data_IF_338184813277
#
_entry.id   IF_338184813277
#
_cell.length_a   1.000
_cell.length_b   1.000
_cell.length_c   1.000
_cell.angle_alpha   90.00
_cell.angle_beta   90.00
_cell.angle_gamma   90.00
#
_symmetry.space_group_name_H-M   'P 1'
#
loop_
_entity.id
_entity.type
_entity.pdbx_description
1 polymer ?
#
# COMPACT_ATOMS: atom_id res chain seq x y z
N UNK A 1 -16.60 43.38 9.68
CA UNK A 1 -16.00 42.19 9.38
C UNK A 1 -14.68 41.54 10.17
N UNK A 2 -14.32 40.40 10.20
CA UNK A 2 -13.00 39.50 10.28
C UNK A 2 -13.02 39.60 9.24
N UNK A 3 -11.50 39.99 9.23
CA UNK A 3 -10.39 38.82 7.77
C UNK A 3 -10.91 37.81 7.35
N UNK A 4 -11.51 37.65 6.04
CA UNK A 4 -11.33 35.92 5.55
C UNK A 4 -10.06 35.20 6.10
N UNK A 5 -10.27 34.12 6.88
CA UNK A 5 -9.42 33.20 6.34
C UNK A 5 -8.93 32.45 5.64
N UNK A 6 -7.57 31.92 5.93
CA UNK A 6 -7.56 31.04 4.64
C UNK A 6 -7.00 29.60 5.41
N UNK A 7 -7.87 28.54 5.63
CA UNK A 7 -8.14 27.74 6.50
C UNK A 7 -7.82 25.79 5.27
N UNK A 8 -6.87 25.24 6.07
CA UNK A 8 -6.48 24.18 5.50
C UNK A 8 -6.90 22.80 6.33
N UNK A 9 -7.65 22.14 5.56
CA UNK A 9 -8.02 20.98 6.09
C UNK A 9 -8.01 19.24 6.13
N UNK A 10 -7.07 18.77 6.88
CA UNK A 10 -5.95 17.51 6.32
C UNK A 10 -5.92 16.85 7.38
N UNK A 11 -7.67 15.87 7.34
CA UNK A 11 -7.81 14.76 8.28
C UNK A 11 -7.26 13.41 7.69
N UNK A 12 -6.92 12.46 8.46
CA UNK A 12 -6.61 11.30 8.25
C UNK A 12 -8.35 10.62 8.55
N UNK A 13 -8.34 9.32 7.91
CA UNK A 13 -9.60 8.31 8.06
C UNK A 13 -10.02 8.06 9.66
N UNK A 14 -10.78 8.03 9.93
CA UNK A 14 -11.81 7.89 11.39
C UNK A 14 -11.65 6.74 11.43
N UNK A 15 -11.00 5.42 11.10
CA UNK A 15 -10.99 4.03 11.37
C UNK A 15 -12.25 3.20 11.96
N UNK A 16 -12.91 2.52 10.20
CA UNK A 16 -14.36 2.21 10.61
C UNK A 16 -15.52 3.16 10.54
N UNK A 17 -15.49 4.25 10.99
CA UNK A 17 -16.64 5.50 10.74
C UNK A 17 -16.64 6.43 9.81
N UNK A 18 -15.72 6.80 8.99
CA UNK A 18 -15.19 8.00 8.02
C UNK A 18 -14.15 7.87 7.28
N UNK A 19 -14.22 7.60 6.37
CA UNK A 19 -12.61 7.43 5.20
C UNK A 19 -12.22 9.41 5.66
N UNK A 20 -10.80 9.66 5.14
CA UNK A 20 -10.18 10.95 5.07
C UNK A 20 -11.29 11.63 4.62
N UNK A 21 -11.55 11.37 2.76
CA UNK A 21 -12.46 12.82 2.35
C UNK A 21 -14.07 12.67 2.65
N UNK A 22 -14.21 11.62 3.39
CA UNK A 22 -15.67 12.13 3.85
C UNK A 22 -15.57 13.29 5.61
N UNK A 23 -14.32 12.88 6.12
CA UNK A 23 -14.03 13.29 7.60
C UNK A 23 -13.73 15.17 7.05
N UNK A 24 -13.05 15.59 5.98
CA UNK A 24 -12.45 16.90 5.34
C UNK A 24 -13.50 17.46 5.04
N UNK A 25 -14.58 16.69 4.28
CA UNK A 25 -16.10 17.75 3.91
C UNK A 25 -16.70 17.82 5.48
N UNK A 26 -16.89 16.77 6.41
CA UNK A 26 -17.45 17.37 7.58
C UNK A 26 -16.87 18.33 8.19
N UNK A 27 -15.63 18.30 8.58
CA UNK A 27 -14.75 19.59 9.22
C UNK A 27 -15.18 20.64 8.27
N UNK A 28 -15.43 21.04 6.96
CA UNK A 28 -15.77 22.01 6.26
C UNK A 28 -16.84 22.48 6.26
N UNK A 29 -17.97 21.62 6.24
CA UNK A 29 -19.36 21.93 6.35
C UNK A 29 -19.38 22.57 7.88
N UNK A 30 -18.68 22.32 8.81
CA UNK A 30 -19.28 22.32 10.14
C UNK A 30 -18.72 24.06 10.35
N UNK A 31 -17.39 24.11 9.37
CA UNK A 31 -16.42 25.55 9.54
C UNK A 31 -17.49 26.34 8.72
N UNK A 32 -17.84 26.31 7.76
CA UNK A 32 -18.89 27.23 6.65
C UNK A 32 -19.96 27.59 7.53
N UNK A 33 -20.60 26.51 8.25
CA UNK A 33 -21.46 27.32 9.12
C UNK A 33 -21.82 28.01 9.92
N UNK A 34 -20.34 28.31 10.56
CA UNK A 34 -20.23 29.51 11.19
C UNK A 34 -19.31 30.64 10.43
N UNK A 35 -18.46 30.57 9.58
CA UNK A 35 -17.69 31.01 8.75
C UNK A 35 -17.66 30.95 6.82
N UNK A 36 -18.94 31.67 6.74
CA UNK A 36 -19.26 31.19 5.28
C UNK A 36 -18.45 31.67 4.10
N UNK A 37 -17.89 32.89 4.17
CA UNK A 37 -16.84 33.34 3.62
C UNK A 37 -15.45 33.31 3.61
N UNK A 38 -14.95 32.71 4.25
CA UNK A 38 -13.53 31.49 4.82
C UNK A 38 -12.93 30.87 3.81
N UNK A 39 -11.87 30.80 2.78
CA UNK A 39 -11.33 30.48 2.03
C UNK A 39 -11.35 28.66 2.38
N UNK A 40 -11.57 27.44 1.91
CA UNK A 40 -11.37 26.39 2.36
C UNK A 40 -10.93 25.16 1.32
N UNK A 41 -9.58 24.97 1.93
CA UNK A 41 -8.72 24.01 0.85
C UNK A 41 -8.67 22.53 2.17
N UNK A 42 -9.48 21.38 1.16
CA UNK A 42 -9.33 20.00 1.78
C UNK A 42 -8.37 19.44 0.97
N UNK A 43 -7.50 18.55 2.01
CA UNK A 43 -6.22 17.92 1.79
C UNK A 43 -6.57 16.55 2.64
N UNK A 44 -7.51 15.69 2.06
CA UNK A 44 -7.43 14.75 3.30
C UNK A 44 -6.30 13.47 3.10
N UNK A 45 -6.08 13.04 4.19
CA UNK A 45 -4.94 12.68 3.98
C UNK A 45 -4.96 10.92 4.47
N UNK A 46 -3.64 10.29 3.85
CA UNK A 46 -3.46 8.55 4.21
C UNK A 46 -1.80 8.72 4.48
N UNK A 47 -1.84 7.08 4.47
CA UNK A 47 -0.48 6.84 5.32
C UNK A 47 -0.07 5.68 4.23
N UNK A 48 -0.76 5.03 2.77
CA UNK A 48 -0.23 4.42 1.84
C UNK A 48 -1.15 3.21 2.15
N UNK A 49 -2.20 3.18 3.07
CA UNK A 49 -2.98 2.48 2.71
C UNK A 49 -4.44 2.32 2.21
N UNK A 50 -5.01 2.01 2.52
CA UNK A 50 -6.78 1.63 1.81
C UNK A 50 -7.48 2.90 2.20
N UNK A 51 -8.20 3.54 0.66
CA UNK A 51 -8.12 4.74 0.72
C UNK A 51 -7.47 6.10 0.00
N UNK A 52 -5.95 5.59 0.19
CA UNK A 52 -5.08 7.00 0.22
C UNK A 52 -5.23 6.87 -1.78
N UNK A 53 -5.65 5.66 -2.73
CA UNK A 53 -6.28 6.66 -3.84
C UNK A 53 -7.21 7.88 -3.95
N UNK A 54 -8.09 7.56 -3.66
CA UNK A 54 -9.39 8.53 -3.42
C UNK A 54 -9.41 9.61 -2.37
N UNK A 55 -8.36 10.11 -1.13
CA UNK A 55 -7.33 10.93 -0.90
C UNK A 55 -6.83 11.65 -1.84
N UNK A 56 -5.92 11.07 -2.59
CA UNK A 56 -4.64 12.00 -3.10
C UNK A 56 -5.93 12.35 -4.29
N UNK A 57 -6.70 11.67 -4.82
CA UNK A 57 -7.85 12.35 -6.14
C UNK A 57 -8.65 13.43 -5.24
N UNK A 58 -9.13 13.45 -4.42
CA UNK A 58 -9.73 14.48 -3.88
C UNK A 58 -8.94 15.51 -3.51
N UNK A 59 -7.64 15.27 -2.79
CA UNK A 59 -6.81 16.51 -2.66
C UNK A 59 -6.44 17.14 -4.10
N UNK A 60 -6.42 16.60 -5.00
CA UNK A 60 -5.80 16.69 -6.73
C UNK A 60 -7.22 17.44 -7.59
N UNK A 61 -8.43 17.05 -7.17
CA UNK A 61 -9.74 17.52 -7.77
C UNK A 61 -9.95 17.09 -8.73
N UNK A 62 -10.94 17.99 -9.74
CA UNK A 62 -10.98 17.82 -11.42
C UNK A 62 -10.69 17.53 -11.98
N UNK A 63 -9.66 16.73 -12.39
CA UNK A 63 -8.56 16.91 -13.41
C UNK A 63 -7.59 15.90 -13.10
N UNK A 64 -7.71 14.82 -11.93
CA UNK A 64 -6.71 14.10 -11.68
C UNK A 64 -6.99 12.76 -12.67
N UNK A 65 -5.89 12.23 -13.81
CA UNK A 65 -5.77 10.97 -14.39
C UNK A 65 -5.68 9.68 -14.09
N UNK A 66 -6.94 9.41 -13.67
CA UNK A 66 -7.64 7.83 -13.04
C UNK A 66 -7.27 6.96 -14.24
N UNK A 67 -6.74 6.42 -13.78
CA UNK A 67 -6.52 4.89 -15.04
C UNK A 67 -7.30 3.67 -14.39
N UNK A 68 -8.17 3.12 -15.06
CA UNK A 68 -8.70 1.66 -14.94
C UNK A 68 -8.06 0.69 -15.71
N UNK A 69 -7.79 -1.02 -14.68
CA UNK A 69 -7.56 -1.86 -15.62
C UNK A 69 -7.88 -3.27 -15.07
N UNK A 70 -8.37 -4.28 -16.25
CA UNK A 70 -8.97 -5.50 -15.92
C UNK A 70 -8.08 -5.89 -15.24
N UNK A 71 -8.10 -6.98 -14.25
CA UNK A 71 -7.20 -7.73 -13.14
C UNK A 71 -8.13 -8.96 -12.72
N UNK A 72 -7.52 -9.20 -11.25
CA UNK A 72 -7.97 -9.92 -10.70
C UNK A 72 -7.81 -9.74 -8.91
N UNK A 73 -8.54 -10.12 -8.10
CA UNK A 73 -9.07 -10.11 -6.51
C UNK A 73 -7.98 -11.02 -6.36
N UNK A 74 -7.96 -11.35 -4.50
CA UNK A 74 -6.67 -12.01 -3.69
C UNK A 74 -7.02 -13.59 -4.23
N UNK A 75 -8.77 -13.92 -4.68
CA UNK A 75 -9.35 -15.31 -4.55
C UNK A 75 -9.03 -15.67 -6.47
N UNK A 76 -8.52 -14.42 -7.20
CA UNK A 76 -8.14 -15.12 -8.62
C UNK A 76 -9.30 -14.97 -9.51
N UNK A 77 -10.87 -13.70 -9.03
CA UNK A 77 -11.73 -13.18 -9.72
C UNK A 77 -11.66 -11.98 -10.39
N UNK A 78 -12.41 -11.60 -11.34
CA UNK A 78 -12.12 -10.74 -12.24
C UNK A 78 -12.48 -9.77 -11.06
N UNK A 79 -11.97 -8.76 -11.33
CA UNK A 79 -12.34 -7.11 -11.04
C UNK A 79 -11.76 -6.23 -11.99
N UNK A 80 -12.15 -4.84 -11.79
CA UNK A 80 -11.43 -3.78 -12.43
C UNK A 80 -10.90 -3.18 -11.37
N UNK A 81 -9.48 -2.37 -11.16
CA UNK A 81 -8.66 -1.91 -10.01
C UNK A 81 -8.18 -0.87 -10.55
N UNK A 82 -8.08 1.02 -10.15
CA UNK A 82 -7.99 1.62 -10.56
C UNK A 82 -6.50 2.10 -10.42
N UNK A 83 -5.50 2.96 -10.74
CA UNK A 83 -4.53 3.62 -10.40
C UNK A 83 -4.45 4.72 -10.85
N UNK A 84 -3.61 6.26 -10.65
CA UNK A 84 -3.48 7.27 -10.36
C UNK A 84 -2.25 7.21 -11.46
N UNK A 85 -1.97 8.18 -12.55
CA UNK A 85 -1.09 9.23 -12.95
C UNK A 85 -1.12 10.40 -12.82
N UNK A 86 -0.18 10.80 -11.98
CA UNK A 86 0.12 12.17 -11.04
C UNK A 86 1.36 12.81 -12.03
N UNK A 87 1.24 14.06 -11.87
CA UNK A 87 2.58 15.21 -12.09
C UNK A 87 2.88 15.11 -13.95
N UNK A 88 1.67 15.33 -14.44
CA UNK A 88 1.52 15.05 -16.11
C UNK A 88 2.04 13.46 -16.03
N UNK A 89 1.83 12.16 -15.76
CA UNK A 89 2.16 11.17 -16.04
C UNK A 89 3.69 10.59 -15.97
N UNK A 90 4.16 11.44 -15.36
CA UNK A 90 6.01 11.28 -14.58
C UNK A 90 5.72 10.25 -13.01
N UNK A 91 5.02 10.13 -12.29
CA UNK A 91 4.47 9.72 -11.47
C UNK A 91 3.26 8.85 -11.01
N UNK A 92 3.87 7.59 -11.37
CA UNK A 92 2.08 6.97 -11.27
C UNK A 92 2.10 6.17 -9.25
N UNK A 93 0.75 6.60 -8.81
CA UNK A 93 0.33 5.70 -7.52
C UNK A 93 -0.49 4.64 -7.95
N UNK A 94 0.06 3.68 -7.31
CA UNK A 94 -0.49 1.97 -6.94
C UNK A 94 -0.86 1.98 -6.22
N UNK A 95 -2.32 1.51 -5.51
CA UNK A 95 -2.63 0.66 -4.08
C UNK A 95 -2.89 -0.51 -4.68
N UNK A 96 -2.23 -1.66 -3.76
CA UNK A 96 -2.15 -2.89 -3.49
C UNK A 96 -3.83 -3.16 -2.97
N UNK A 97 -4.18 -2.59 -1.95
CA UNK A 97 -5.89 -2.57 -1.92
C UNK A 97 -6.86 -2.97 -3.11
N UNK A 98 -6.56 -2.08 -3.94
CA UNK A 98 -7.38 -1.86 -5.12
C UNK A 98 -7.41 -2.97 -6.22
N UNK A 99 -6.20 -3.87 -5.72
CA UNK A 99 -6.40 -5.42 -6.49
C UNK A 99 -6.58 -6.16 -5.77
N UNK A 100 -5.55 -6.62 -4.74
CA UNK A 100 -5.10 -7.20 -3.60
C UNK A 100 -5.50 -6.83 -1.95
N UNK A 101 -7.01 -6.45 -2.15
CA UNK A 101 -7.30 -5.54 -0.90
C UNK A 101 -8.03 -6.43 0.24
N UNK A 102 -8.20 -6.26 1.31
CA UNK A 102 -8.96 -7.14 2.55
C UNK A 102 -10.54 -6.91 2.11
N UNK A 103 -10.80 -5.71 1.88
CA UNK A 103 -12.08 -5.48 1.71
C UNK A 103 -12.93 -5.93 0.13
N UNK A 104 -12.03 -6.78 -0.38
CA UNK A 104 -12.43 -7.41 -1.67
C UNK A 104 -13.46 -9.01 -0.93
N UNK A 105 -12.29 -9.51 0.25
CA UNK A 105 -13.20 -10.33 0.82
C UNK A 105 -14.42 -9.84 2.14
N UNK A 106 -15.53 -10.93 1.79
CA UNK A 106 -16.50 -10.55 2.86
C UNK A 106 -15.61 -11.68 4.40
N UNK A 107 -16.73 -10.89 5.29
CA UNK A 107 -16.17 -11.28 6.25
C UNK A 107 -16.36 -13.50 6.40
N UNK A 108 -17.00 -13.89 6.20
CA UNK A 108 -17.61 -15.16 5.56
C UNK A 108 -16.10 -16.05 4.87
N UNK A 109 -15.96 -14.75 4.08
CA UNK A 109 -14.25 -15.82 2.98
C UNK A 109 -12.99 -15.43 3.73
N UNK A 110 -13.17 -14.94 4.58
CA UNK A 110 -11.43 -14.63 5.83
C UNK A 110 -11.57 -16.17 6.64
N UNK A 111 -11.11 -17.08 6.09
CA UNK A 111 -10.34 -18.53 6.27
C UNK A 111 -9.30 -19.08 6.40
N UNK A 112 -9.04 -19.80 7.28
CA UNK A 112 -7.81 -20.47 7.14
C UNK A 112 -7.20 -20.61 5.91
N UNK A 113 -8.13 -21.54 5.02
CA UNK A 113 -8.22 -22.09 3.34
C UNK A 113 -8.02 -20.78 2.70
N UNK A 114 -8.49 -19.56 2.37
CA UNK A 114 -8.73 -18.30 1.64
C UNK A 114 -7.00 -17.65 2.23
N UNK A 115 -6.61 -17.72 3.82
CA UNK A 115 -5.54 -16.91 4.06
C UNK A 115 -4.46 -17.67 3.60
N UNK A 116 -4.36 -19.04 3.22
CA UNK A 116 -3.07 -19.72 2.60
C UNK A 116 -2.97 -19.43 0.86
N UNK A 117 -4.57 -19.30 0.21
CA UNK A 117 -4.56 -19.24 -1.13
C UNK A 117 -4.31 -17.65 -1.75
N UNK A 118 -4.72 -16.57 -0.49
CA UNK A 118 -4.72 -15.43 -1.44
C UNK A 118 -3.59 -14.51 -2.06
N UNK A 119 -3.70 -14.16 -3.07
CA UNK A 119 -2.16 -13.94 -3.91
C UNK A 119 -2.52 -12.27 -4.40
N UNK A 120 -1.63 -11.95 -4.80
CA UNK A 120 -1.06 -10.58 -4.69
C UNK A 120 -0.99 -10.28 -6.49
N UNK A 121 -1.00 -11.28 -7.45
CA UNK A 121 -1.31 -11.57 -8.97
C UNK A 121 -2.21 -10.45 -8.95
N UNK A 122 -3.15 -9.85 -8.84
CA UNK A 122 -3.81 -8.70 -9.10
C UNK A 122 -2.92 -7.66 -9.44
N UNK A 123 -2.49 -7.09 -8.15
CA UNK A 123 -1.46 -5.84 -7.68
C UNK A 123 -0.23 -5.88 -9.29
N UNK A 124 0.32 -7.10 -9.63
CA UNK A 124 1.13 -7.00 -10.32
C UNK A 124 0.77 -6.66 -11.85
N UNK A 125 -1.06 -6.82 -12.44
CA UNK A 125 -1.57 -6.45 -13.56
C UNK A 125 -1.51 -4.93 -13.17
N UNK A 126 -1.80 -4.18 -12.12
CA UNK A 126 -2.09 -2.85 -12.18
C UNK A 126 -0.53 -2.28 -11.92
N UNK A 127 0.48 -2.94 -11.42
CA UNK A 127 1.90 -2.46 -11.42
C UNK A 127 2.23 -2.56 -13.15
N UNK A 128 2.04 -3.31 -13.86
CA UNK A 128 2.11 -3.72 -15.02
C UNK A 128 1.60 -2.86 -16.07
N UNK A 129 -0.09 -2.41 -15.93
CA UNK A 129 -0.38 -1.08 -16.51
C UNK A 129 0.30 -0.05 -16.33
N UNK A 130 0.39 0.69 -15.14
CA UNK A 130 1.54 1.77 -14.69
C UNK A 130 2.68 1.96 -15.31
N UNK A 131 3.35 0.91 -15.51
CA UNK A 131 4.60 0.72 -16.40
C UNK A 131 4.51 0.75 -17.47
N UNK A 132 3.48 0.93 -18.49
CA UNK A 132 3.09 0.37 -19.84
C UNK A 132 3.01 2.37 -19.63
N UNK A 133 2.31 2.80 -18.93
CA UNK A 133 2.00 4.44 -19.04
C UNK A 133 3.41 5.00 -19.00
N UNK A 134 4.85 4.50 -18.60
CA UNK A 134 6.01 4.88 -18.60
C UNK A 134 5.94 5.81 -17.65
N UNK A 135 5.81 5.68 -16.13
CA UNK A 135 6.34 7.12 -15.31
C UNK A 135 7.54 6.55 -15.03
N UNK A 136 8.42 7.85 -14.70
CA UNK A 136 10.10 8.03 -14.44
C UNK A 136 9.86 7.38 -12.60
N UNK A 137 8.38 7.51 -11.67
CA UNK A 137 8.72 7.21 -10.56
C UNK A 137 6.82 6.86 -10.42
N UNK A 138 7.14 5.12 -9.60
CA UNK A 138 5.72 4.67 -9.35
C UNK A 138 5.73 4.89 -7.56
N UNK A 139 4.87 4.84 -7.07
CA UNK A 139 4.92 4.80 -5.47
C UNK A 139 3.77 4.22 -5.35
N UNK A 140 3.81 3.16 -4.32
CA UNK A 140 3.46 1.83 -4.15
C UNK A 140 2.35 1.54 -2.88
N UNK A 141 1.16 2.23 -2.33
CA UNK A 141 0.74 1.72 -1.33
C UNK A 141 0.24 0.55 -1.17
N UNK A 142 1.02 -0.30 0.12
CA UNK A 142 0.59 -1.64 0.92
C UNK A 142 -0.71 -1.38 1.64
N UNK A 143 -1.18 -0.94 2.12
CA UNK A 143 -2.03 -1.32 3.86
C UNK A 143 -2.91 -1.59 2.93
N UNK A 144 -3.86 -2.02 3.95
CA UNK A 144 -5.43 -2.86 3.62
C UNK A 144 -4.94 -4.09 2.87
N UNK A 145 -3.70 -4.99 2.77
CA UNK A 145 -3.49 -6.13 2.18
C UNK A 145 -4.26 -7.70 2.39
N UNK A 146 -4.85 -7.98 1.85
CA UNK A 146 -5.33 -9.32 2.27
C UNK A 146 -4.22 -10.70 1.89
N UNK A 147 -3.13 -10.55 1.49
CA UNK A 147 -2.59 -11.70 1.50
C UNK A 147 -1.39 -11.61 1.74
N UNK A 148 -0.74 -12.59 2.11
CA UNK A 148 0.87 -13.34 2.66
C UNK A 148 1.60 -13.92 2.17
N UNK A 149 1.89 -13.94 0.64
CA UNK A 149 2.35 -14.67 -0.42
C UNK A 149 3.88 -14.12 -0.86
N UNK A 150 4.41 -13.26 0.27
CA UNK A 150 5.39 -12.66 0.20
C UNK A 150 5.63 -11.35 -1.62
N UNK A 151 4.68 -10.92 -1.99
CA UNK A 151 4.45 -10.66 -2.98
C UNK A 151 5.12 -11.88 -4.74
N UNK A 152 4.64 -12.80 -4.42
CA UNK A 152 5.47 -13.93 -5.05
C UNK A 152 4.22 -13.81 -6.54
N UNK A 153 3.21 -13.47 -6.07
CA UNK A 153 1.66 -13.35 -7.46
C UNK A 153 1.94 -12.21 -8.10
N UNK A 154 2.31 -10.74 -6.95
CA UNK A 154 2.93 -9.35 -8.32
C UNK A 154 4.11 -9.74 -8.90
N UNK A 155 5.26 -10.34 -8.45
CA UNK A 155 6.73 -10.66 -9.39
C UNK A 155 6.31 -11.52 -9.97
N UNK A 156 5.57 -12.72 -10.29
CA UNK A 156 5.19 -13.16 -11.13
C UNK A 156 4.35 -12.69 -12.04
N UNK A 157 3.43 -11.80 -11.75
CA UNK A 157 2.82 -11.39 -12.89
C UNK A 157 4.32 -10.43 -13.93
N UNK A 158 5.15 -9.84 -12.97
CA UNK A 158 5.78 -8.54 -13.60
C UNK A 158 7.05 -9.81 -13.94
N UNK A 159 7.10 -10.90 -14.34
CA UNK A 159 7.68 -11.76 -14.55
C UNK A 159 9.08 -12.67 -14.33
N UNK A 160 9.00 -12.73 -13.13
CA UNK A 160 9.79 -13.79 -12.27
C UNK A 160 9.40 -14.89 -12.00
N UNK A 161 9.78 -15.92 -12.31
CA UNK A 161 9.57 -17.72 -12.27
C UNK A 161 9.75 -18.42 -10.92
N UNK A 162 8.87 -18.53 -9.89
CA UNK A 162 9.17 -19.37 -8.91
C UNK A 162 9.29 -20.74 -8.84
N UNK A 163 9.96 -21.62 -8.86
CA UNK A 163 9.75 -23.25 -9.41
C UNK A 163 10.62 -23.94 -8.36
N UNK A 164 9.59 -25.35 -8.30
CA UNK A 164 9.53 -26.16 -7.15
C UNK A 164 11.03 -27.17 -7.42
N UNK A 165 10.89 -28.08 -6.42
CA UNK A 165 12.16 -28.75 -7.03
C UNK A 165 12.24 -29.77 -8.18
N UNK A 166 11.08 -29.99 -9.20
CA UNK A 166 11.28 -30.39 -10.42
C UNK A 166 11.01 -29.37 -11.67
N UNK A 167 11.22 -28.18 -11.59
CA UNK A 167 11.55 -27.15 -11.80
C UNK A 167 9.83 -26.65 -12.76
N UNK A 168 8.89 -26.83 -11.97
CA UNK A 168 7.40 -26.43 -12.25
C UNK A 168 7.38 -25.03 -11.68
N UNK A 169 6.21 -24.45 -12.30
CA UNK A 169 5.95 -23.29 -11.26
C UNK A 169 4.84 -23.84 -10.06
N UNK A 170 5.25 -23.20 -8.86
CA UNK A 170 4.68 -23.25 -8.07
C UNK A 170 3.05 -22.58 -8.10
N UNK A 171 2.18 -22.83 -7.53
CA UNK A 171 0.92 -22.06 -7.49
C UNK A 171 0.92 -20.86 -6.59
N UNK A 172 0.06 -20.03 -6.74
CA UNK A 172 -0.30 -18.97 -6.10
C UNK A 172 -0.59 -19.12 -4.73
N UNK A 173 -0.19 -17.92 -4.06
CA UNK A 173 -0.67 -18.12 -2.70
C UNK A 173 0.72 -18.25 -1.27
N UNK A 174 0.05 -17.76 -0.36
CA UNK A 174 1.62 -17.72 0.64
C UNK A 174 1.67 -19.67 1.19
N UNK A 175 1.10 -20.19 0.90
CA UNK A 175 1.10 -21.31 1.36
C UNK A 175 2.19 -21.72 0.31
N UNK A 176 2.32 -21.73 -1.17
CA UNK A 176 2.62 -22.49 -1.77
C UNK A 176 4.54 -21.78 -1.82
N UNK A 177 4.89 -20.84 -1.35
CA UNK A 177 5.91 -20.73 -1.51
C UNK A 177 6.91 -21.93 -0.33
N UNK A 178 5.93 -22.40 0.24
CA UNK A 178 6.92 -23.58 1.14
C UNK A 178 7.65 -24.75 0.30
N UNK A 179 7.20 -25.01 -1.53
CA UNK A 179 7.70 -25.13 -2.10
C UNK A 179 8.72 -24.62 -2.99
N UNK A 180 8.97 -23.49 -3.20
CA UNK A 180 9.76 -22.70 -3.82
C UNK A 180 11.25 -23.04 -3.62
N UNK A 181 11.64 -23.46 -4.32
CA UNK A 181 13.25 -24.08 -4.80
C UNK A 181 14.19 -22.87 -5.32
N UNK A 182 13.95 -22.72 -6.02
CA UNK A 182 14.72 -21.88 -7.17
C UNK A 182 14.02 -20.59 -7.54
N UNK A 183 14.27 -19.60 -7.67
CA UNK A 183 13.55 -18.37 -9.05
C UNK A 183 14.62 -17.80 -10.26
N UNK A 184 14.13 -17.77 -11.19
CA UNK A 184 14.10 -17.39 -12.61
C UNK A 184 13.85 -15.77 -12.79
N UNK A 185 15.25 -14.65 -12.51
CA UNK A 185 14.95 -13.65 -12.85
C UNK A 185 15.09 -12.51 -14.28
N UNK A 186 15.48 -13.63 -14.91
CA UNK A 186 15.80 -13.09 -15.96
C UNK A 186 14.34 -12.72 -17.15
N UNK A 187 13.40 -13.14 -16.36
CA UNK A 187 12.23 -12.49 -17.52
C UNK A 187 11.34 -11.79 -16.28
N UNK A 188 12.35 -10.97 -15.08
CA UNK A 188 11.79 -10.27 -14.56
C UNK A 188 11.03 -8.93 -15.60
N UNK A 189 10.48 -8.47 -15.29
CA UNK A 189 9.97 -7.28 -16.37
C UNK A 189 11.25 -5.60 -16.54
N UNK A 190 12.29 -5.60 -17.29
CA UNK A 190 12.95 -4.95 -17.00
C UNK A 190 13.27 -3.25 -16.99
N UNK A 191 11.43 -2.51 -16.82
CA UNK A 191 10.96 -1.41 -16.52
C UNK A 191 11.39 -0.94 -15.08
N UNK A 192 11.27 -2.23 -14.04
CA UNK A 192 11.15 -2.09 -12.73
C UNK A 192 12.86 -1.77 -12.21
N UNK A 193 13.90 -1.72 -12.64
CA UNK A 193 15.04 -0.98 -12.90
C UNK A 193 15.11 0.03 -13.00
N UNK A 194 14.11 0.43 -14.30
CA UNK A 194 14.52 2.13 -14.80
C UNK A 194 13.30 3.19 -14.23
N UNK A 195 12.27 2.37 -13.60
CA UNK A 195 11.70 3.65 -12.55
C UNK A 195 12.20 3.48 -10.88
N UNK A 196 12.22 4.77 -10.55
CA UNK A 196 11.99 4.93 -9.20
C UNK A 196 10.88 4.23 -8.75
N UNK A 197 11.14 3.20 -7.76
CA UNK A 197 10.36 2.40 -7.50
C UNK A 197 10.27 2.84 -5.56
N UNK A 198 9.06 3.51 -5.21
CA UNK A 198 8.32 3.80 -3.51
C UNK A 198 7.34 3.31 -3.12
N UNK A 199 8.15 2.74 -2.00
CA UNK A 199 6.68 1.36 -1.14
C UNK A 199 6.70 2.94 0.10
N UNK A 200 5.05 3.12 -0.11
CA UNK A 200 4.71 3.77 1.03
C UNK A 200 3.96 3.10 2.07
N UNK A 201 4.52 2.83 3.21
CA UNK A 201 4.64 2.27 4.31
C UNK A 201 4.84 2.82 5.79
N UNK A 202 4.17 2.48 6.85
CA UNK A 202 4.75 2.95 8.61
C UNK A 202 4.82 1.66 9.02
N UNK A 203 4.24 0.44 8.12
CA UNK A 203 5.04 -0.94 8.37
C UNK A 203 6.56 -0.86 9.15
N UNK A 204 6.61 -1.60 10.54
CA UNK A 204 8.02 -1.54 10.78
C UNK A 204 8.31 -3.21 11.26
N UNK A 205 7.33 -4.49 10.89
CA UNK A 205 7.41 -5.64 10.95
C UNK A 205 8.62 -5.83 10.09
N UNK A 206 9.47 -6.95 10.59
CA UNK A 206 10.39 -7.88 9.81
C UNK A 206 9.50 -8.58 8.75
N UNK A 207 10.10 -9.63 7.87
CA UNK A 207 9.39 -10.84 7.18
C UNK A 207 8.69 -12.09 8.19
N UNK A 208 9.82 -12.42 9.07
CA UNK A 208 9.22 -13.42 9.49
C UNK A 208 9.00 -13.58 11.13
N UNK A 209 8.99 -14.19 11.88
CA UNK A 209 9.11 -14.57 13.59
C UNK A 209 7.90 -13.79 14.28
N UNK A 210 7.99 -13.85 15.30
CA UNK A 210 6.82 -13.00 16.39
C UNK A 210 5.91 -11.74 16.32
N UNK A 211 6.77 -10.79 15.39
CA UNK A 211 6.39 -9.63 15.06
C UNK A 211 6.27 -10.01 13.49
N UNK A 212 6.42 -10.67 12.76
CA UNK A 212 6.69 -10.84 11.12
C UNK A 212 5.13 -10.26 10.83
N UNK A 213 5.34 -10.49 8.76
CA UNK A 213 4.17 -10.67 8.59
C UNK A 213 3.36 -11.72 8.50
N UNK A 214 3.25 -12.79 8.67
CA UNK A 214 2.49 -14.05 9.10
C UNK A 214 1.49 -14.01 10.92
N UNK A 215 2.87 -13.29 11.77
CA UNK A 215 1.94 -12.93 12.97
C UNK A 215 1.25 -12.24 13.40
N UNK A 216 1.87 -10.82 12.69
CA UNK A 216 1.41 -10.00 13.07
C UNK A 216 -0.05 -9.72 12.26
N UNK A 217 -0.53 -9.69 11.26
CA UNK A 217 -1.27 -9.67 10.03
C UNK A 217 -1.89 -10.47 9.69
N UNK A 218 -1.75 -11.99 9.71
CA UNK A 218 -2.47 -13.03 8.88
C UNK A 218 -3.94 -13.46 9.55
N UNK A 219 -3.96 -13.06 10.95
CA UNK A 219 -5.27 -13.50 11.98
C UNK A 219 -6.49 -12.57 11.44
N UNK A 220 -6.40 -11.45 10.90
CA UNK A 220 -7.37 -10.50 10.52
C UNK A 220 -7.85 -10.81 8.99
N UNK A 221 -7.16 -12.00 8.48
CA UNK A 221 -7.22 -12.09 7.16
C UNK A 221 -7.99 -13.92 7.11
N UNK A 222 -7.91 -14.08 8.34
CA UNK A 222 -8.96 -15.53 8.71
C UNK A 222 -7.52 -16.64 8.80
N UNK A 223 -6.41 -16.41 9.30
CA UNK A 223 -5.46 -17.63 9.53
C UNK A 223 -5.87 -17.51 10.97
N UNK A 224 -5.71 -19.10 11.39
CA UNK A 224 -5.86 -19.94 12.97
C UNK A 224 -4.26 -19.80 13.23
N UNK A 225 -3.60 -19.81 14.12
CA UNK A 225 -2.40 -20.37 14.29
C UNK A 225 -1.50 -21.76 13.82
N UNK A 226 -2.09 -22.08 13.68
CA UNK A 226 -1.33 -23.07 12.49
C UNK A 226 -1.21 -23.07 11.32
N UNK A 227 -1.95 -22.44 10.65
CA UNK A 227 -1.66 -21.52 9.49
C UNK A 227 -0.57 -20.11 9.52
N UNK A 228 -0.92 -19.45 11.08
CA UNK A 228 0.19 -18.59 11.05
C UNK A 228 1.24 -19.16 10.83
N UNK A 229 1.43 -20.54 11.51
CA UNK A 229 3.06 -20.93 11.63
C UNK A 229 3.41 -21.84 9.81
N UNK A 230 2.56 -22.14 9.51
CA UNK A 230 2.87 -22.55 8.01
C UNK A 230 2.60 -21.02 7.03
N UNK A 231 2.42 -19.86 7.43
CA UNK A 231 2.84 -19.25 6.64
C UNK A 231 4.34 -18.32 6.65
N UNK A 232 4.60 -17.92 8.38
CA UNK A 232 5.72 -17.39 9.02
C UNK A 232 6.93 -18.35 7.98
N UNK A 233 7.21 -20.29 8.22
CA UNK A 233 7.45 -20.78 7.74
C UNK A 233 7.88 -21.12 5.96
N UNK A 234 7.04 -20.71 5.48
CA UNK A 234 7.35 -20.78 4.48
C UNK A 234 7.49 -19.41 3.18
N UNK A 235 7.00 -18.01 4.27
CA UNK A 235 8.20 -16.82 3.89
C UNK A 235 9.25 -16.74 4.26
N UNK A 236 9.65 -17.54 5.64
CA UNK A 236 10.93 -17.78 5.44
C UNK A 236 11.71 -18.40 4.66
N UNK A 237 11.65 -20.04 3.94
CA UNK A 237 11.65 -20.49 3.01
C UNK A 237 11.83 -19.19 1.39
N UNK A 238 10.95 -18.10 1.72
CA UNK A 238 11.42 -17.10 0.52
C UNK A 238 11.95 -16.08 0.64
N UNK A 239 12.34 -16.05 1.88
CA UNK A 239 13.39 -14.27 2.40
C UNK A 239 14.66 -15.63 1.95
N UNK A 240 14.94 -16.66 2.23
CA UNK A 240 16.03 -17.46 1.79
C UNK A 240 16.35 -17.84 0.35
N UNK A 241 15.28 -17.40 -0.41
CA UNK A 241 15.84 -17.91 -1.87
C UNK A 241 16.16 -16.35 -2.54
N UNK A 242 15.22 -15.39 -1.84
CA UNK A 242 15.86 -14.33 -2.18
C UNK A 242 17.29 -13.64 -1.87
N UNK A 243 17.44 -14.49 -0.80
CA UNK A 243 19.02 -14.03 -0.35
C UNK A 243 19.69 -15.08 -1.47
N UNK A 244 19.39 -16.54 -1.45
CA UNK A 244 20.14 -16.91 -2.63
C UNK A 244 20.20 -16.17 -4.13
N UNK A 245 19.42 -15.97 -4.49
CA UNK A 245 19.07 -15.46 -5.75
C UNK A 245 19.77 -13.74 -6.21
N UNK A 246 19.37 -13.10 -5.09
CA UNK A 246 19.97 -12.07 -5.26
C UNK A 246 21.35 -11.58 -4.41
N UNK A 247 21.54 -11.88 -3.43
CA UNK A 247 22.63 -11.61 -2.17
C UNK A 247 21.91 -10.53 -1.40
N UNK A 248 20.53 -10.41 -1.66
CA UNK A 248 19.93 -9.01 -0.58
C UNK A 248 19.56 -10.22 0.89
N UNK A 249 19.43 -9.22 1.61
CA UNK A 249 19.33 -10.17 3.13
C UNK A 249 18.04 -9.50 3.48
N UNK A 250 16.79 -9.67 3.23
CA UNK A 250 15.08 -8.81 3.20
C UNK A 250 14.86 -8.96 4.86
N UNK A 251 15.04 -10.33 5.28
CA UNK A 251 14.42 -11.12 6.21
C UNK A 251 13.89 -9.88 7.87
N UNK A 252 15.44 -9.71 8.09
CA UNK A 252 15.65 -8.86 8.99
C UNK A 252 14.95 -7.32 8.90
N UNK A 253 14.95 -6.84 7.85
CA UNK A 253 14.89 -5.19 7.25
C UNK A 253 13.58 -4.56 7.59
N UNK A 254 13.49 -3.60 8.91
CA UNK A 254 12.48 -2.98 9.22
C UNK A 254 11.19 -2.89 7.99
N UNK A 255 10.13 -2.97 7.90
CA UNK A 255 8.84 -3.16 6.89
C UNK A 255 8.52 -4.61 6.10
N UNK A 256 9.67 -5.03 5.97
CA UNK A 256 9.74 -6.03 5.06
C UNK A 256 8.23 -6.95 5.11
N UNK A 257 7.90 -6.85 6.44
CA UNK A 257 6.89 -7.86 6.61
C UNK A 257 5.01 -7.44 5.91
N UNK A 258 5.39 -6.00 5.47
CA UNK A 258 4.29 -5.11 4.87
C UNK A 258 3.72 -6.13 4.08
N UNK A 259 2.41 -5.92 3.95
CA UNK A 259 1.50 -6.29 2.66
C UNK A 259 1.92 -8.54 2.68
N UNK A 260 1.78 -8.77 3.74
CA UNK A 260 2.34 -9.99 4.00
C UNK A 260 3.63 -10.46 3.20
N UNK A 261 4.60 -9.51 3.46
CA UNK A 261 5.81 -9.75 3.19
C UNK A 261 6.27 -9.70 1.29
N UNK A 262 5.28 -8.80 1.06
CA UNK A 262 5.24 -8.18 -0.35
C UNK A 262 6.50 -7.01 -0.54
N UNK A 263 6.60 -6.54 0.41
CA UNK A 263 7.72 -5.46 0.89
C UNK A 263 9.02 -6.43 0.66
N UNK A 264 9.33 -7.01 1.03
CA UNK A 264 10.47 -8.29 1.18
C UNK A 264 10.36 -8.59 -0.33
N UNK A 265 9.67 -9.16 -1.00
CA UNK A 265 9.62 -9.38 -2.28
C UNK A 265 10.30 -8.46 -3.59
N UNK A 266 9.48 -7.26 -3.48
CA UNK A 266 9.90 -5.79 -4.18
C UNK A 266 11.50 -5.77 -3.93
N UNK A 267 11.98 -5.14 -2.64
CA UNK A 267 13.51 -5.13 -1.97
C UNK A 267 13.98 -6.45 -2.46
N UNK A 268 13.95 -7.27 -2.20
CA UNK A 268 14.50 -8.67 -3.18
C UNK A 268 14.69 -8.38 -4.20
N UNK A 269 14.12 -7.99 -5.25
CA UNK A 269 14.11 -8.72 -7.16
C UNK A 269 14.01 -6.94 -7.38
N UNK A 270 13.57 -6.08 -6.54
CA UNK A 270 13.67 -4.61 -7.46
C UNK A 270 14.34 -3.46 -7.28
N UNK A 271 15.17 -2.32 -7.34
CA UNK A 271 15.50 -1.30 -6.98
C UNK A 271 14.76 -0.55 -5.89
N UNK A 272 13.52 -1.17 -5.43
CA UNK A 272 12.31 -0.18 -4.31
C UNK A 272 13.06 0.03 -3.41
N UNK A 273 12.55 1.55 -2.78
CA UNK A 273 13.29 1.84 -1.12
C UNK A 273 11.20 2.03 -0.85
N UNK A 274 11.90 1.68 0.62
CA UNK A 274 10.98 1.85 1.69
C UNK A 274 10.72 3.52 2.67
N UNK A 275 9.43 4.07 2.21
CA UNK A 275 9.67 5.54 2.91
C UNK A 275 8.32 5.27 3.94
N UNK A 276 8.10 6.44 4.15
CA UNK A 276 6.80 6.33 5.31
C UNK A 276 5.53 7.19 4.53
N UNK A 277 4.73 6.14 4.88
CA UNK A 277 3.60 6.51 3.48
C UNK A 277 2.69 7.93 4.10
N UNK A 278 2.43 8.33 5.61
CA UNK A 278 1.82 9.75 5.23
C UNK A 278 2.76 10.87 4.65
N UNK A 279 4.25 10.35 4.87
CA UNK A 279 5.49 11.62 4.33
C UNK A 279 5.22 11.90 2.75
N UNK A 280 5.30 10.80 2.03
CA UNK A 280 5.07 10.24 0.94
C UNK A 280 3.68 10.92 0.48
N UNK A 281 2.70 10.07 1.29
CA UNK A 281 1.16 10.86 0.41
C UNK A 281 1.11 12.81 0.79
N UNK A 282 1.88 13.40 1.58
CA UNK A 282 2.08 14.49 1.98
C UNK A 282 2.67 15.38 1.17
N UNK A 283 3.38 14.70 0.12
CA UNK A 283 4.44 15.56 -0.79
C UNK A 283 3.60 15.77 -2.15
N UNK A 284 2.81 14.27 -2.20
CA UNK A 284 2.06 14.00 -3.41
C UNK A 284 0.77 14.91 -3.67
N UNK A 285 -0.23 15.30 -2.50
CA UNK A 285 -1.12 16.32 -2.89
C UNK A 285 -0.58 17.61 -2.36
N UNK A 286 0.34 18.28 -2.21
CA UNK A 286 1.15 19.09 -2.01
C UNK A 286 0.73 19.89 -0.95
N UNK A 287 0.37 18.92 0.68
CA UNK A 287 0.22 19.70 1.78
C UNK A 287 1.26 20.39 2.34
N UNK A 288 2.67 21.01 2.13
CA UNK A 288 3.43 21.94 2.39
C UNK A 288 3.28 23.03 2.19
N UNK A 289 2.86 23.01 0.64
CA UNK A 289 2.60 24.29 -0.32
C UNK A 289 0.91 24.60 0.17
N UNK A 290 -0.09 23.67 0.45
CA UNK A 290 -1.19 24.06 0.72
C UNK A 290 -1.16 25.13 2.07
N UNK A 291 -0.22 24.67 3.26
CA UNK A 291 0.25 25.11 4.52
C UNK A 291 0.66 26.52 4.34
N UNK A 292 1.54 26.47 3.16
CA UNK A 292 1.75 28.00 2.77
C UNK A 292 0.94 29.22 3.29
N UNK A 293 1.10 30.60 4.26
CA UNK A 293 0.25 31.24 4.17
C UNK A 293 -1.15 30.80 4.95
N UNK A 294 -1.46 29.45 5.32
CA UNK A 294 -2.59 29.36 6.07
C UNK A 294 -3.03 29.83 7.40
N UNK A 295 -3.85 30.73 8.02
CA UNK A 295 -4.16 30.93 9.07
C UNK A 295 -4.71 29.72 9.97
N UNK A 296 -5.26 28.79 9.13
CA UNK A 296 -5.58 28.01 10.38
C UNK A 296 -5.43 26.28 9.67
N UNK A 297 -4.87 25.59 10.09
CA UNK A 297 -5.14 23.83 9.77
C UNK A 297 -5.64 23.20 10.90
N UNK A 298 -6.39 22.32 10.24
CA UNK A 298 -7.57 21.65 11.40
C UNK A 298 -7.10 19.86 10.39
N UNK A 299 -6.76 19.38 11.29
CA UNK A 299 -6.50 17.51 11.84
C UNK A 299 -7.26 16.71 12.44
N UNK A 300 -6.88 15.04 12.21
CA UNK A 300 -7.20 14.74 12.63
C UNK A 300 -8.10 13.26 12.07
N UNK A 301 -7.27 11.83 13.52
CA UNK A 301 -7.76 10.68 13.00
C UNK A 301 -8.31 9.86 13.90
N UNK A 302 -8.73 8.64 13.60
CA UNK A 302 -9.90 7.80 14.14
C UNK A 302 -9.30 7.07 15.60
N UNK A 303 -8.15 7.13 15.96
CA UNK A 303 -7.64 6.72 16.99
C UNK A 303 -6.54 7.81 17.15
N UNK A 304 -6.15 8.61 18.19
CA UNK A 304 -4.74 9.30 18.83
C UNK A 304 -4.19 8.26 19.82
N UNK A 305 -3.74 7.30 19.42
CA UNK A 305 -2.63 6.67 20.44
C UNK A 305 -1.34 6.82 20.58
N UNK A 306 -0.41 6.54 21.52
CA UNK A 306 1.14 6.64 21.50
C UNK A 306 1.90 6.28 20.18
N UNK A 307 1.34 5.60 19.26
CA UNK A 307 2.12 5.33 18.10
C UNK A 307 1.54 6.36 16.92
N UNK A 308 0.06 7.44 16.75
CA UNK A 308 -0.19 8.37 16.17
C UNK A 308 0.53 9.72 16.72
N UNK A 309 0.92 9.81 18.24
CA UNK A 309 1.83 10.88 18.75
C UNK A 309 3.49 10.82 18.43
N UNK A 310 3.79 9.56 17.67
CA UNK A 310 4.78 9.30 17.28
C UNK A 310 4.69 9.47 15.80
N UNK A 311 3.88 10.13 14.60
CA UNK A 311 4.12 10.43 13.61
C UNK A 311 2.89 9.95 12.45
N UNK A 312 1.47 9.89 12.80
CA UNK A 312 0.59 9.86 11.76
C UNK A 312 0.22 11.70 11.89
N UNK A 313 -0.46 11.70 10.53
CA UNK A 313 -1.04 12.96 9.98
C UNK A 313 -0.67 14.45 10.26
N UNK A 314 -0.95 14.41 11.64
CA UNK A 314 -0.91 16.02 12.83
C UNK A 314 0.35 16.37 12.79
N UNK A 315 1.61 15.00 13.46
CA UNK A 315 2.74 15.57 13.21
C UNK A 315 3.67 15.64 11.95
N UNK A 316 2.93 15.12 10.41
CA UNK A 316 3.59 15.41 9.37
C UNK A 316 3.50 16.79 8.95
N UNK A 317 2.11 17.28 9.30
CA UNK A 317 1.73 18.64 9.42
C UNK A 317 2.14 19.76 10.47
N UNK A 318 3.38 19.00 11.31
CA UNK A 318 3.74 20.08 12.42
C UNK A 318 5.24 20.11 12.35
N UNK A 319 5.48 19.41 11.50
CA UNK A 319 7.17 19.44 10.75
C UNK A 319 7.08 20.40 9.65
N UNK A 320 6.28 20.30 8.81
CA UNK A 320 6.31 21.55 7.62
C UNK A 320 5.72 23.15 7.88
#
# INVERSE_FOLDING_TARGET
MSPALRVVVAPDSFGGALDSVAAAAAVARGWTSARPDDEIVLIPMADGGEGTLAAIAAAMGDGIDRRSVETVDPLGRDITADWLALDDGATAFVEMAAASGLAHLALSERTPAVARAASSRGTGRVIRSALDAGPSRMVIGLGGSATSDGGAGLLSELGLRLLDARGEAIADGGAALAAVDHVEIGGLDPRLDAVELVIASDVTSPLVGPRGAAASFSPQKGADPDTVAQLDAALGRWGAEIMRATGRDVVDVPGAGAAGGTTAGMLGFTNAEVRPGVEVVAGLVGLAAACEGADVVITGEGRADEQSLAGKAALGLARH
#
